data_IF_883471374396
#
_entry.id   IF_883471374396
#
_cell.length_a   1.000
_cell.length_b   1.000
_cell.length_c   1.000
_cell.angle_alpha   90.00
_cell.angle_beta   90.00
_cell.angle_gamma   90.00
#
_symmetry.space_group_name_H-M   'P 1'
#
loop_
_entity.id
_entity.type
_entity.pdbx_description
1 polymer ?
#
# COMPACT_ATOMS: atom_id res chain seq x y z
N UNK A 1 -57.98 57.68 42.97
CA UNK A 1 -57.75 58.13 41.85
C UNK A 1 -57.45 56.63 41.35
N UNK A 2 -58.41 56.25 40.31
CA UNK A 2 -57.71 55.08 39.36
C UNK A 2 -56.20 55.16 38.71
N UNK A 3 -56.19 54.39 37.60
CA UNK A 3 -56.90 53.37 37.11
C UNK A 3 -55.57 51.89 36.33
N UNK A 4 -55.86 50.63 36.96
CA UNK A 4 -56.39 49.78 35.86
C UNK A 4 -54.92 49.54 34.60
N UNK A 5 -55.04 48.27 33.74
CA UNK A 5 -55.70 48.00 32.80
C UNK A 5 -53.80 47.11 32.58
N UNK A 6 -53.71 45.63 32.23
CA UNK A 6 -54.32 44.93 30.80
C UNK A 6 -53.50 45.56 29.83
N UNK A 7 -52.80 44.17 29.29
CA UNK A 7 -53.18 43.88 27.71
C UNK A 7 -51.89 42.26 27.89
N UNK A 8 -52.63 42.10 27.46
CA UNK A 8 -52.37 40.28 26.18
C UNK A 8 -51.13 40.76 25.38
N UNK A 9 -50.95 39.55 24.79
CA UNK A 9 -50.35 39.10 23.30
C UNK A 9 -48.67 39.59 22.73
N UNK A 10 -48.32 39.34 22.29
CA UNK A 10 -48.33 37.99 21.28
C UNK A 10 -46.91 37.03 20.98
N UNK A 11 -47.54 36.05 20.37
CA UNK A 11 -46.80 35.07 19.32
C UNK A 11 -45.59 35.77 18.94
N UNK A 12 -44.72 35.39 18.09
CA UNK A 12 -44.12 35.44 17.48
C UNK A 12 -42.60 34.31 16.64
N UNK A 13 -43.07 33.39 16.27
CA UNK A 13 -41.70 32.44 15.47
C UNK A 13 -40.36 33.83 14.35
N UNK A 14 -39.85 33.39 14.33
CA UNK A 14 -39.17 33.53 12.92
C UNK A 14 -38.36 32.18 12.73
N UNK A 15 -38.82 31.27 11.53
CA UNK A 15 -37.86 30.54 10.89
C UNK A 15 -37.17 31.16 10.19
N UNK A 16 -35.74 30.94 9.94
CA UNK A 16 -34.91 30.55 8.92
C UNK A 16 -33.50 29.29 9.17
N UNK A 17 -33.31 28.55 9.27
CA UNK A 17 -33.05 28.14 7.92
C UNK A 17 -31.35 28.42 7.27
N UNK A 18 -30.41 27.44 7.49
CA UNK A 18 -29.36 27.00 6.48
C UNK A 18 -28.06 28.18 6.77
N UNK A 19 -27.01 27.43 6.99
CA UNK A 19 -26.05 27.10 6.36
C UNK A 19 -25.20 26.22 6.60
N UNK A 20 -24.90 25.21 6.41
CA UNK A 20 -24.11 23.94 6.36
C UNK A 20 -22.85 24.44 5.48
N UNK A 21 -21.59 24.64 6.48
CA UNK A 21 -20.14 24.81 5.93
C UNK A 21 -19.69 23.44 5.45
N UNK A 22 -19.82 23.27 4.14
CA UNK A 22 -19.15 21.93 3.69
C UNK A 22 -17.96 22.37 3.43
N UNK A 23 -17.22 21.46 4.55
CA UNK A 23 -15.56 21.84 4.31
C UNK A 23 -14.98 20.84 2.52
N UNK A 24 -14.57 21.63 1.69
CA UNK A 24 -14.04 21.38 0.81
C UNK A 24 -13.18 20.54 0.84
N UNK A 25 -13.87 19.12 0.20
CA UNK A 25 -12.45 18.02 -0.31
C UNK A 25 -11.68 18.61 -1.26
N UNK A 26 -10.60 18.86 -1.36
CA UNK A 26 -9.30 19.30 -2.04
C UNK A 26 -9.03 17.83 -2.65
N UNK A 27 -9.15 17.16 -4.29
CA UNK A 27 -8.98 16.27 -4.05
C UNK A 27 -7.20 16.84 -5.11
N UNK A 28 -6.41 16.46 -4.36
CA UNK A 28 -5.25 16.39 -4.54
C UNK A 28 -4.72 15.29 -5.49
N UNK A 29 -4.40 15.81 -6.77
CA UNK A 29 -3.69 14.94 -8.65
C UNK A 29 -2.52 14.93 -8.02
N UNK A 30 -2.54 13.34 -7.64
CA UNK A 30 -1.24 12.53 -7.53
C UNK A 30 -1.02 12.55 -9.52
N UNK A 31 -0.46 13.87 -9.60
CA UNK A 31 0.75 13.76 -11.36
C UNK A 31 1.93 13.59 -11.16
N UNK A 32 1.91 12.11 -12.13
CA UNK A 32 3.57 11.91 -12.07
C UNK A 32 3.96 12.93 -13.65
N UNK A 33 4.77 13.89 -13.62
CA UNK A 33 5.43 14.35 -14.48
C UNK A 33 6.49 13.53 -15.22
N UNK A 34 6.42 13.41 -16.41
CA UNK A 34 6.92 12.34 -17.37
C UNK A 34 7.26 13.32 -18.77
N UNK A 35 8.43 14.27 -19.26
CA UNK A 35 8.26 15.18 -20.06
C UNK A 35 8.86 13.82 -21.04
N UNK A 36 7.81 14.11 -22.24
CA UNK A 36 8.63 13.35 -23.18
C UNK A 36 8.79 14.26 -24.43
N UNK A 37 10.23 14.59 -24.94
CA UNK A 37 10.42 15.27 -25.99
C UNK A 37 10.37 14.52 -27.35
N UNK A 38 9.56 15.39 -28.04
CA UNK A 38 9.14 14.51 -29.64
C UNK A 38 9.70 15.29 -30.49
N UNK A 39 10.64 14.85 -31.40
CA UNK A 39 11.86 15.25 -32.51
C UNK A 39 10.44 14.88 -33.47
N UNK A 40 10.55 15.55 -34.86
CA UNK A 40 9.53 15.48 -35.51
C UNK A 40 10.48 15.01 -36.99
N UNK A 41 9.74 13.84 -38.07
CA UNK A 41 10.52 13.25 -38.77
C UNK A 41 10.33 14.17 -40.03
N UNK A 42 11.09 13.73 -41.75
CA UNK A 42 10.54 14.21 -42.63
C UNK A 42 10.98 13.41 -43.55
N UNK A 43 9.85 12.94 -44.44
CA UNK A 43 9.39 13.06 -45.45
C UNK A 43 9.94 11.82 -46.54
N UNK A 44 9.52 10.90 -47.65
CA UNK A 44 9.84 9.86 -48.73
C UNK A 44 9.82 10.80 -49.64
N UNK A 45 11.02 10.63 -50.81
CA UNK A 45 10.01 9.48 -52.28
C UNK A 45 11.27 9.14 -52.80
N UNK A 46 10.59 8.18 -53.91
CA UNK A 46 10.06 7.25 -54.51
C UNK A 46 10.48 5.95 -54.85
N UNK A 47 9.74 5.31 -55.47
CA UNK A 47 10.01 3.94 -55.84
C UNK A 47 9.89 3.89 -57.61
N UNK A 48 10.62 2.37 -57.45
CA UNK A 48 11.04 1.41 -58.95
C UNK A 48 11.56 0.58 -58.96
N UNK A 49 10.51 -0.47 -59.92
CA UNK A 49 11.31 -1.55 -60.30
C UNK A 49 12.32 -2.59 -60.10
N UNK A 50 11.73 -3.90 -59.77
CA UNK A 50 12.09 -5.44 -60.38
C UNK A 50 13.69 -5.84 -61.18
N UNK A 51 14.05 -7.19 -60.70
CA UNK A 51 14.19 -8.22 -61.04
C UNK A 51 14.80 -9.33 -60.66
N UNK A 52 14.16 -10.42 -61.21
CA UNK A 52 14.69 -12.05 -60.61
C UNK A 52 15.97 -12.47 -60.88
N UNK A 53 16.50 -13.06 -59.57
CA UNK A 53 17.35 -14.36 -60.34
C UNK A 53 17.70 -15.47 -59.26
N UNK A 54 17.89 -16.49 -59.46
CA UNK A 54 17.47 -17.93 -58.78
C UNK A 54 19.09 -18.37 -58.57
N UNK A 55 19.80 -19.05 -57.59
CA UNK A 55 20.44 -19.88 -57.36
C UNK A 55 20.64 -20.55 -56.34
N UNK A 56 19.99 -21.82 -55.38
CA UNK A 56 20.99 -22.73 -55.46
C UNK A 56 21.89 -23.08 -54.04
N UNK A 57 21.12 -23.92 -52.94
CA UNK A 57 22.02 -24.40 -51.94
C UNK A 57 23.22 -25.48 -52.36
N UNK A 58 24.52 -25.66 -51.53
CA UNK A 58 24.30 -26.77 -50.83
C UNK A 58 24.34 -26.73 -49.37
N UNK A 59 24.19 -28.32 -48.93
CA UNK A 59 24.63 -29.10 -47.42
C UNK A 59 26.17 -28.81 -47.37
N UNK A 60 26.37 -28.79 -45.82
CA UNK A 60 27.72 -29.55 -45.60
C UNK A 60 27.22 -29.82 -44.05
N UNK A 61 28.22 -30.94 -43.69
CA UNK A 61 27.55 -31.70 -42.29
C UNK A 61 29.29 -32.03 -41.37
N UNK A 62 29.23 -31.66 -40.71
CA UNK A 62 30.35 -32.65 -39.56
C UNK A 62 29.96 -31.29 -38.04
N UNK A 63 29.25 -32.35 -37.03
CA UNK A 63 30.14 -33.64 -36.03
C UNK A 63 31.69 -32.50 -35.80
N UNK A 64 31.59 -32.71 -34.17
CA UNK A 64 31.13 -33.43 -32.91
C UNK A 64 31.60 -32.83 -31.72
N UNK A 65 30.95 -32.77 -30.42
CA UNK A 65 31.14 -33.45 -29.25
C UNK A 65 32.00 -32.21 -27.90
N UNK A 66 31.97 -32.31 -26.93
CA UNK A 66 31.71 -31.05 -26.12
C UNK A 66 32.85 -30.42 -24.77
N UNK A 67 32.96 -29.65 -24.15
CA UNK A 67 33.55 -29.08 -23.21
C UNK A 67 33.06 -29.07 -22.18
N UNK A 68 33.84 -30.15 -20.93
CA UNK A 68 33.69 -30.48 -19.72
C UNK A 68 33.37 -29.33 -18.43
N UNK A 69 32.76 -29.76 -17.34
CA UNK A 69 32.62 -28.93 -16.11
C UNK A 69 34.05 -28.17 -15.78
N UNK A 70 33.70 -26.70 -15.66
CA UNK A 70 34.43 -25.77 -14.76
C UNK A 70 33.62 -25.52 -13.33
N UNK A 71 33.68 -26.22 -12.28
CA UNK A 71 33.51 -25.66 -10.77
C UNK A 71 32.96 -24.54 -10.75
N UNK A 72 31.16 -24.39 -10.91
CA UNK A 72 31.27 -23.34 -9.93
C UNK A 72 31.46 -22.89 -8.56
N UNK A 73 31.73 -22.43 -8.09
CA UNK A 73 32.05 -21.38 -6.65
C UNK A 73 30.53 -21.26 -6.05
N UNK A 74 30.55 -22.20 -4.72
CA UNK A 74 29.87 -22.08 -3.83
C UNK A 74 28.70 -20.40 -4.04
N UNK A 75 28.12 -20.29 -4.32
CA UNK A 75 26.93 -19.40 -4.07
C UNK A 75 26.44 -19.35 -2.93
N UNK A 76 26.99 -18.69 -2.64
CA UNK A 76 26.43 -18.10 -1.00
C UNK A 76 24.63 -18.54 -1.13
N UNK A 77 24.21 -19.33 -0.23
CA UNK A 77 22.61 -19.64 -0.02
C UNK A 77 21.86 -18.30 -0.02
N UNK A 78 21.26 -18.23 -0.46
CA UNK A 78 20.25 -17.06 -0.35
C UNK A 78 18.88 -17.44 0.34
N UNK A 79 18.96 -16.93 2.01
CA UNK A 79 17.68 -17.80 2.47
C UNK A 79 16.21 -17.49 1.96
N UNK A 80 15.90 -18.20 1.91
CA UNK A 80 13.79 -17.81 1.64
C UNK A 80 13.10 -17.53 0.51
N UNK A 81 12.64 -18.35 -0.15
CA UNK A 81 11.71 -18.31 -1.71
C UNK A 81 10.31 -17.75 -1.73
N UNK A 82 10.19 -16.74 -0.10
CA UNK A 82 8.67 -16.70 -0.21
C UNK A 82 8.42 -15.36 -0.49
N UNK A 83 7.27 -14.85 -1.35
CA UNK A 83 7.13 -14.15 -2.09
C UNK A 83 6.42 -12.33 -0.87
N UNK A 84 5.50 -13.26 -0.60
CA UNK A 84 5.28 -12.41 0.87
C UNK A 84 4.56 -13.03 1.87
N UNK A 85 4.28 -12.22 3.14
CA UNK A 85 3.69 -12.65 4.28
C UNK A 85 2.16 -12.51 4.59
N UNK A 86 1.45 -13.15 5.03
CA UNK A 86 0.21 -12.80 4.99
C UNK A 86 -0.73 -13.40 6.09
N UNK A 87 -2.41 -13.30 6.93
CA UNK A 87 -2.71 -13.22 7.31
C UNK A 87 -3.22 -15.07 7.43
N UNK A 88 -2.96 -15.84 6.71
CA UNK A 88 -2.83 -17.18 6.45
C UNK A 88 -1.05 -17.70 7.05
N UNK A 89 -0.48 -16.92 7.39
CA UNK A 89 0.70 -17.50 8.03
C UNK A 89 0.89 -17.42 9.23
N UNK A 90 -0.36 -16.73 9.85
CA UNK A 90 -0.29 -16.64 11.53
C UNK A 90 -1.74 -17.96 12.16
N UNK A 91 -1.40 -18.59 12.81
CA UNK A 91 -1.57 -19.75 13.24
C UNK A 91 -3.23 -19.68 13.89
N UNK A 92 -3.60 -18.45 14.07
CA UNK A 92 -4.69 -17.91 13.86
C UNK A 92 -5.19 -16.74 12.98
N UNK A 93 -6.43 -16.22 12.06
CA UNK A 93 -7.00 -15.33 11.58
C UNK A 93 -7.12 -13.95 12.29
N UNK A 94 -7.42 -14.14 13.74
CA UNK A 94 -7.20 -12.81 14.46
C UNK A 94 -6.14 -13.33 15.46
N UNK A 95 -5.62 -11.62 15.63
CA UNK A 95 -4.82 -11.45 16.77
C UNK A 95 -5.02 -12.13 18.52
N UNK A 96 -4.71 -12.64 19.37
CA UNK A 96 -5.13 -12.59 20.48
C UNK A 96 -5.70 -11.63 20.70
N UNK A 97 -6.92 -11.62 21.49
CA UNK A 97 -6.97 -9.84 22.27
C UNK A 97 -5.87 -9.76 23.44
N UNK A 98 -5.07 -8.08 24.03
CA UNK A 98 -4.23 -8.02 24.54
C UNK A 98 -4.92 -8.80 26.16
N UNK A 99 -4.17 -9.48 26.32
CA UNK A 99 -4.94 -10.17 27.74
C UNK A 99 -4.68 -9.10 28.54
N UNK A 100 -5.76 -8.52 29.15
CA UNK A 100 -5.40 -7.45 30.69
C UNK A 100 -5.12 -8.73 32.09
N UNK A 101 -3.86 -9.16 31.83
CA UNK A 101 -3.27 -9.65 32.85
C UNK A 101 -2.99 -9.07 34.21
N UNK A 102 -3.93 -9.80 35.23
CA UNK A 102 -4.35 -9.18 36.47
C UNK A 102 -3.65 -7.98 36.92
N UNK A 103 -4.48 -6.99 37.48
CA UNK A 103 -3.76 -5.51 38.14
C UNK A 103 -3.41 -5.80 39.26
N UNK A 104 -1.56 -5.65 39.09
CA UNK A 104 -1.14 -5.62 40.55
C UNK A 104 -0.08 -4.41 40.30
N UNK A 105 -0.44 -3.32 41.40
CA UNK A 105 0.50 -2.30 41.44
C UNK A 105 1.24 -1.22 40.25
N UNK A 106 1.30 -0.40 39.58
CA UNK A 106 1.61 0.84 39.21
C UNK A 106 2.11 0.15 37.90
N UNK A 107 0.88 -0.27 36.89
CA UNK A 107 1.77 -0.69 35.86
C UNK A 107 2.07 0.80 34.66
N UNK A 108 3.43 0.30 34.10
CA UNK A 108 3.63 1.79 33.54
C UNK A 108 2.26 1.00 32.01
N UNK A 109 2.20 2.62 32.13
CA UNK A 109 1.50 3.09 30.66
C UNK A 109 1.47 2.43 29.65
N UNK A 110 0.38 1.40 28.94
CA UNK A 110 1.53 0.82 27.28
C UNK A 110 1.80 1.98 26.45
N UNK A 111 2.55 1.37 26.07
CA UNK A 111 3.20 1.78 24.69
C UNK A 111 2.47 1.78 23.45
N UNK A 112 1.92 3.01 22.86
CA UNK A 112 1.28 3.19 21.69
C UNK A 112 1.95 3.06 20.47
N UNK A 113 1.06 2.74 19.27
CA UNK A 113 1.99 3.52 18.18
C UNK A 113 1.91 4.71 17.73
N UNK A 114 3.37 5.06 17.69
CA UNK A 114 3.55 6.93 17.26
C UNK A 114 3.63 7.17 15.49
N UNK A 115 3.14 7.76 15.31
CA UNK A 115 3.06 8.55 13.99
C UNK A 115 3.69 9.98 14.13
N UNK A 116 4.81 9.60 12.51
CA UNK A 116 6.00 11.09 12.72
C UNK A 116 5.30 11.61 11.53
N UNK A 117 5.46 13.06 11.30
CA UNK A 117 4.60 13.51 9.86
C UNK A 117 6.20 14.04 8.97
N UNK A 118 5.57 14.01 7.67
CA UNK A 118 7.23 14.18 7.08
C UNK A 118 6.34 14.61 5.58
N UNK A 119 7.04 15.77 4.85
CA UNK A 119 6.90 15.79 3.24
C UNK A 119 7.41 15.60 2.33
N UNK A 120 6.75 14.96 1.43
CA UNK A 120 7.90 14.49 0.16
C UNK A 120 6.97 13.16 -0.35
N UNK A 121 7.80 12.14 -1.47
CA UNK A 121 7.17 11.84 -2.10
C UNK A 121 7.30 10.46 -1.26
N UNK A 122 6.40 9.60 -1.29
CA UNK A 122 6.65 8.22 -0.46
C UNK A 122 7.61 7.34 -0.82
N UNK A 123 7.94 7.16 -2.34
CA UNK A 123 8.44 6.49 -3.01
C UNK A 123 10.44 6.96 -3.17
N UNK A 124 10.46 7.95 -2.86
CA UNK A 124 11.97 8.11 -2.50
C UNK A 124 12.51 7.88 -1.41
N UNK A 125 12.12 6.41 -1.07
CA UNK A 125 12.25 6.16 0.30
C UNK A 125 13.81 5.39 -0.07
N UNK A 126 14.46 5.24 1.26
CA UNK A 126 15.74 4.15 1.13
C UNK A 126 15.93 2.53 1.00
N UNK A 127 16.58 1.96 0.18
CA UNK A 127 15.95 0.48 0.42
C UNK A 127 15.65 0.28 1.77
N UNK A 128 15.24 -1.01 1.00
CA UNK A 128 14.64 -2.03 2.42
C UNK A 128 13.44 -1.00 3.33
N UNK A 129 12.77 -0.37 2.94
CA UNK A 129 11.74 1.00 3.42
C UNK A 129 10.45 -0.27 3.05
N UNK A 130 9.45 -0.21 3.80
CA UNK A 130 8.46 -0.71 4.24
C UNK A 130 7.04 -0.03 3.78
N UNK A 131 6.75 0.15 2.55
CA UNK A 131 5.87 1.58 2.29
C UNK A 131 4.11 0.41 2.27
N UNK A 132 3.51 1.19 2.99
CA UNK A 132 2.36 1.30 3.94
C UNK A 132 1.27 1.89 2.60
N UNK A 133 0.11 0.77 2.16
CA UNK A 133 -0.91 1.65 1.76
C UNK A 133 -2.10 0.76 1.93
N UNK A 134 -3.41 1.14 1.51
CA UNK A 134 -4.67 0.75 1.75
C UNK A 134 -4.97 0.22 0.83
N UNK A 135 -5.59 -1.09 0.59
CA UNK A 135 -5.89 -1.95 -0.13
C UNK A 135 -7.83 -2.27 -0.16
N UNK A 136 -8.08 -2.70 -1.19
CA UNK A 136 -9.77 -3.60 -1.55
C UNK A 136 -9.04 -5.29 -1.14
N UNK A 137 -9.81 -6.40 -1.39
CA UNK A 137 -9.74 -7.07 -1.17
C UNK A 137 -9.97 -8.13 -2.81
N UNK A 138 -10.16 -7.05 -3.82
CA UNK A 138 -10.29 -8.08 -4.64
C UNK A 138 -8.57 -7.69 -5.70
N UNK A 139 -7.40 -7.42 -5.02
CA UNK A 139 -6.40 -7.32 -6.20
C UNK A 139 -6.47 -6.36 -7.02
N UNK A 140 -6.81 -5.44 -6.76
CA UNK A 140 -6.80 -3.98 -7.99
C UNK A 140 -5.97 -2.34 -7.26
N UNK A 141 -5.12 -2.40 -8.20
CA UNK A 141 -4.50 -1.36 -7.76
C UNK A 141 -4.60 0.08 -8.84
N UNK A 142 -5.86 0.27 -9.16
CA UNK A 142 -6.20 1.22 -10.40
C UNK A 142 -6.16 2.34 -10.09
N UNK A 143 -6.36 3.57 -8.90
CA UNK A 143 -6.59 4.78 -9.08
C UNK A 143 -5.64 5.24 -7.53
N UNK A 144 -5.59 6.53 -7.57
CA UNK A 144 -4.92 7.32 -6.49
C UNK A 144 -3.47 6.91 -6.32
N UNK A 145 -2.78 6.60 -5.35
CA UNK A 145 -1.75 5.95 -4.74
C UNK A 145 -1.44 4.56 -4.96
N UNK A 146 -2.58 3.63 -5.33
CA UNK A 146 -2.47 1.90 -5.46
C UNK A 146 -1.83 2.47 -7.03
N UNK A 147 -2.61 3.17 -7.73
CA UNK A 147 -2.01 3.05 -8.98
C UNK A 147 -0.58 3.66 -9.35
N UNK A 148 0.02 4.40 -8.45
CA UNK A 148 1.53 5.15 -8.75
C UNK A 148 2.40 3.72 -7.81
N UNK A 149 1.67 2.99 -6.92
CA UNK A 149 2.48 1.71 -6.47
C UNK A 149 2.26 0.24 -7.63
N UNK A 150 1.33 0.67 -8.53
CA UNK A 150 1.43 -0.70 -9.28
C UNK A 150 2.49 -0.02 -10.23
N UNK A 151 2.41 1.42 -10.81
CA UNK A 151 3.01 1.42 -12.15
C UNK A 151 5.07 1.29 -11.39
N UNK A 152 5.35 1.85 -10.16
CA UNK A 152 6.19 1.39 -10.02
C UNK A 152 6.63 0.07 -9.26
N UNK A 153 6.04 -0.60 -8.96
CA UNK A 153 6.46 -1.96 -8.59
C UNK A 153 5.67 -3.08 -9.36
N UNK A 154 5.20 -3.46 -10.78
CA UNK A 154 4.47 -4.11 -10.99
C UNK A 154 4.91 -5.96 -10.88
N UNK A 155 5.92 -6.24 -10.16
CA UNK A 155 5.96 -7.60 -9.48
C UNK A 155 5.57 -6.98 -8.09
N UNK A 156 6.04 -6.72 -7.30
CA UNK A 156 4.53 -6.80 -6.13
C UNK A 156 3.43 -6.80 -6.49
N UNK A 157 2.68 -6.03 -7.07
CA UNK A 157 1.30 -5.95 -7.57
C UNK A 157 0.88 -6.96 -8.24
N UNK A 158 1.72 -7.93 -8.81
CA UNK A 158 1.62 -9.21 -9.35
C UNK A 158 1.35 -10.54 -8.19
N UNK A 159 1.65 -10.09 -6.84
CA UNK A 159 2.37 -10.91 -5.96
C UNK A 159 0.77 -10.52 -5.09
N UNK A 160 0.50 -9.37 -5.31
CA UNK A 160 -0.80 -9.09 -4.10
C UNK A 160 -1.76 -9.09 -5.40
N UNK A 161 -2.22 -9.08 -6.74
CA UNK A 161 -3.01 -9.46 -7.65
C UNK A 161 -3.32 -10.55 -7.06
N UNK A 162 -2.13 -12.19 -7.37
CA UNK A 162 -2.50 -13.14 -7.88
C UNK A 162 -2.87 -13.70 -6.20
N UNK A 163 -2.77 -13.06 -4.95
CA UNK A 163 -2.86 -13.48 -3.91
C UNK A 163 -4.64 -13.44 -3.43
N UNK A 164 -5.22 -12.16 -4.15
CA UNK A 164 -6.32 -11.67 -4.05
C UNK A 164 -7.39 -11.79 -4.94
N UNK A 165 -6.57 -12.52 -6.20
CA UNK A 165 -7.77 -12.96 -7.12
C UNK A 165 -7.48 -14.35 -7.66
N UNK A 166 -6.08 -15.07 -7.45
CA UNK A 166 -6.21 -16.76 -7.90
C UNK A 166 -6.18 -17.70 -6.46
N UNK A 167 -5.39 -17.21 -5.70
CA UNK A 167 -5.83 -17.92 -4.55
C UNK A 167 -6.55 -17.93 -3.36
N UNK A 168 -7.47 -16.87 -3.31
CA UNK A 168 -8.82 -16.05 -3.24
C UNK A 168 -10.03 -16.02 -4.50
N UNK A 169 -11.02 -16.91 -4.14
CA UNK A 169 -11.97 -16.95 -5.11
C UNK A 169 -13.26 -16.24 -4.84
N UNK A 170 -14.46 -16.20 -5.43
CA UNK A 170 -15.86 -16.21 -4.97
C UNK A 170 -15.94 -16.35 -3.80
N UNK A 171 -16.14 -17.79 -3.14
CA UNK A 171 -16.01 -18.26 -2.13
C UNK A 171 -15.09 -18.58 -1.02
N UNK A 172 -13.82 -17.29 -1.18
CA UNK A 172 -12.77 -17.77 -0.22
C UNK A 172 -12.07 -16.60 -0.77
N UNK A 173 -12.94 -15.10 0.10
CA UNK A 173 -12.04 -13.97 -0.36
C UNK A 173 -11.31 -13.43 0.63
N UNK A 174 -10.11 -12.51 0.47
CA UNK A 174 -9.67 -12.33 1.27
C UNK A 174 -10.09 -11.45 2.47
N UNK A 175 -10.56 -11.70 4.11
CA UNK A 175 -10.87 -10.50 4.73
C UNK A 175 -10.64 -9.88 4.89
N UNK A 176 -11.79 -8.57 5.15
CA UNK A 176 -11.35 -6.88 5.57
C UNK A 176 -10.68 -7.18 7.02
N UNK A 177 -9.75 -5.99 7.27
CA UNK A 177 -9.40 -6.04 8.50
C UNK A 177 -8.09 -7.47 8.71
N UNK A 178 -7.31 -7.61 7.84
CA UNK A 178 -6.45 -8.38 7.87
C UNK A 178 -5.07 -7.70 6.61
N UNK A 179 -4.30 -8.20 6.32
CA UNK A 179 -2.92 -7.86 5.83
C UNK A 179 -1.57 -8.74 4.64
N UNK A 180 -1.04 -7.63 4.31
CA UNK A 180 -0.24 -8.80 3.67
C UNK A 180 1.09 -7.53 3.45
N UNK A 181 1.91 -8.61 3.69
CA UNK A 181 3.26 -8.37 3.61
C UNK A 181 4.37 -8.43 2.31
N UNK A 182 4.72 -7.59 1.28
CA UNK A 182 5.30 -8.44 0.59
C UNK A 182 6.73 -8.18 0.34
N UNK A 183 7.68 -9.13 0.37
CA UNK A 183 9.12 -9.38 0.49
C UNK A 183 9.52 -8.23 -0.52
N UNK A 184 10.58 -7.59 -0.53
CA UNK A 184 11.38 -6.75 -0.72
C UNK A 184 11.55 -6.63 -2.72
N UNK A 185 10.80 -6.05 -3.35
CA UNK A 185 10.94 -5.73 -4.52
C UNK A 185 11.14 -4.09 -5.22
N UNK A 186 11.59 -4.72 -6.07
CA UNK A 186 13.06 -3.40 -6.91
C UNK A 186 11.48 -2.70 -7.69
N UNK A 187 11.71 -1.17 -7.54
CA UNK A 187 11.42 -0.14 -8.28
C UNK A 187 11.47 -0.51 -9.93
N UNK A 188 10.37 0.11 -10.44
CA UNK A 188 10.63 -0.30 -12.22
C UNK A 188 10.82 0.77 -12.85
N UNK A 189 12.52 1.07 -12.67
CA UNK A 189 13.38 1.82 -13.36
C UNK A 189 14.53 1.11 -13.16
N UNK A 190 15.47 0.94 -13.94
CA UNK A 190 16.96 0.30 -14.12
C UNK A 190 18.02 1.47 -12.98
N UNK A 191 17.23 2.07 -11.95
CA UNK A 191 18.19 2.44 -10.63
C UNK A 191 18.00 1.20 -9.88
N UNK A 192 18.92 0.93 -9.42
CA UNK A 192 19.48 -0.87 -8.24
C UNK A 192 19.19 0.21 -7.53
N UNK A 193 17.81 0.23 -6.63
CA UNK A 193 17.39 0.46 -5.13
C UNK A 193 18.66 -0.84 -4.60
N UNK A 194 19.51 0.09 -4.15
CA UNK A 194 21.15 -0.70 -3.73
C UNK A 194 20.31 -2.09 -2.62
N UNK A 195 20.76 -3.23 -3.02
CA UNK A 195 20.84 -4.74 -2.30
C UNK A 195 19.83 -4.75 -1.48
N UNK A 196 18.34 -4.17 -1.86
CA UNK A 196 17.14 -4.16 -0.69
C UNK A 196 15.95 -3.99 -1.13
N UNK A 197 15.55 -3.59 -2.05
CA UNK A 197 14.34 -3.55 -3.14
C UNK A 197 13.75 -2.39 -1.81
N UNK A 198 12.14 -2.51 -1.95
CA UNK A 198 11.61 -2.06 -1.03
C UNK A 198 10.04 -3.27 -0.87
N UNK A 199 9.79 -2.91 0.74
CA UNK A 199 9.16 -4.12 1.50
C UNK A 199 7.56 -3.35 0.77
N UNK A 200 5.95 -3.96 0.70
CA UNK A 200 5.36 -3.46 0.32
C UNK A 200 3.85 -3.90 1.63
N UNK A 201 3.37 -3.27 2.40
CA UNK A 201 2.55 -3.38 3.36
C UNK A 201 1.11 -3.19 3.09
N UNK A 202 0.16 -4.09 2.48
CA UNK A 202 -1.21 -3.71 1.70
C UNK A 202 -2.56 -3.96 3.22
N UNK A 203 -3.10 -3.12 3.48
CA UNK A 203 -3.54 -3.34 4.74
C UNK A 203 -5.26 -3.46 3.92
N UNK A 204 -5.71 -4.61 4.24
CA UNK A 204 -7.15 -4.34 3.60
C UNK A 204 -8.00 -3.94 3.91
N UNK A 205 -8.46 -3.00 4.10
CA UNK A 205 -9.46 -1.86 4.90
C UNK A 205 -10.91 -1.98 3.95
N UNK A 206 -10.87 -2.61 2.70
CA UNK A 206 -12.12 -2.80 2.01
C UNK A 206 -12.67 -4.09 1.09
N UNK A 207 -14.04 -4.20 1.33
CA UNK A 207 -13.86 -5.73 0.51
C UNK A 207 -14.11 -5.62 -1.18
N UNK A 208 -14.09 -3.84 -0.74
CA UNK A 208 -14.66 -3.74 -3.01
C UNK A 208 -13.74 -2.04 -2.69
N UNK A 209 -14.27 -1.63 -3.89
CA UNK A 209 -13.18 0.05 -4.30
C UNK A 209 -14.50 0.62 -5.22
N UNK A 210 -14.27 1.50 -5.57
CA UNK A 210 -14.63 2.88 -6.16
C UNK A 210 -16.04 3.35 -5.52
N UNK A 211 -16.93 3.13 -6.23
CA UNK A 211 -18.43 3.66 -6.14
C UNK A 211 -18.69 2.12 -4.94
N UNK A 212 -18.46 1.18 -4.73
CA UNK A 212 -18.88 0.09 -3.91
C UNK A 212 -17.84 -0.51 -2.40
N UNK A 213 -17.07 0.51 -2.61
CA UNK A 213 -16.38 0.90 -1.60
C UNK A 213 -17.29 0.54 -0.21
N UNK A 214 -16.64 -0.05 0.52
CA UNK A 214 -16.85 -0.17 2.81
C UNK A 214 -17.50 1.64 2.63
N UNK A 215 -18.07 1.23 3.88
CA UNK A 215 -18.30 2.68 4.61
C UNK A 215 -17.81 3.26 5.05
N UNK A 216 -17.18 4.28 5.24
CA UNK A 216 -15.90 5.32 6.23
C UNK A 216 -15.94 4.43 7.99
N UNK A 217 -16.68 4.22 8.21
CA UNK A 217 -16.62 3.46 9.86
C UNK A 217 -16.05 2.02 9.42
N UNK A 218 -16.28 1.40 8.97
CA UNK A 218 -16.26 0.29 8.78
C UNK A 218 -14.90 -0.45 8.09
N UNK A 219 -14.50 0.67 6.93
CA UNK A 219 -12.95 1.18 6.38
C UNK A 219 -12.07 1.25 7.78
N UNK A 220 -12.43 2.38 8.53
CA UNK A 220 -11.59 2.90 9.97
C UNK A 220 -11.46 1.64 11.36
N UNK A 221 -12.14 0.87 10.89
CA UNK A 221 -11.97 -0.07 11.83
C UNK A 221 -11.41 -1.41 11.21
N UNK A 222 -11.70 -1.72 10.25
CA UNK A 222 -10.78 -2.53 9.69
C UNK A 222 -9.29 -2.39 9.19
N UNK A 223 -9.17 -0.87 9.67
CA UNK A 223 -7.81 -0.64 9.12
C UNK A 223 -6.76 -0.39 10.38
N UNK A 224 -7.44 -0.38 12.12
CA UNK A 224 -7.29 -0.85 12.80
C UNK A 224 -6.37 -2.10 12.78
N UNK A 225 -7.97 -3.30 12.69
CA UNK A 225 -7.54 -4.74 12.92
C UNK A 225 -6.12 -4.73 11.56
N UNK A 226 -6.00 -4.44 10.17
CA UNK A 226 -5.15 -4.44 9.25
C UNK A 226 -3.56 -3.95 9.69
N UNK A 227 -3.60 -3.17 10.24
CA UNK A 227 -2.36 -2.87 10.97
C UNK A 227 -1.90 -3.39 12.23
N UNK A 228 -2.69 -3.82 13.02
CA UNK A 228 -2.58 -4.36 14.20
C UNK A 228 -1.39 -5.99 13.67
N UNK A 229 -2.22 -6.33 12.28
CA UNK A 229 -2.01 -7.50 11.73
C UNK A 229 -0.56 -7.72 10.80
N UNK A 230 -0.22 -6.33 10.58
CA UNK A 230 0.71 -5.97 9.82
C UNK A 230 2.08 -5.89 10.82
N UNK A 231 1.73 -5.38 11.97
CA UNK A 231 2.74 -5.31 12.52
C UNK A 231 3.09 -6.54 13.05
N UNK A 232 2.08 -7.64 12.96
CA UNK A 232 2.92 -9.33 13.57
C UNK A 232 3.80 -10.00 12.72
N UNK A 233 2.99 -9.50 11.27
CA UNK A 233 3.75 -10.05 10.00
C UNK A 233 5.37 -9.50 9.84
N UNK A 234 5.38 -7.88 10.15
CA UNK A 234 6.43 -7.23 10.58
C UNK A 234 7.22 -7.78 11.39
N UNK A 235 7.28 -8.31 12.62
CA UNK A 235 7.86 -8.86 13.64
C UNK A 235 8.00 -10.45 13.23
N UNK A 236 7.75 -11.40 12.18
CA UNK A 236 7.71 -12.48 12.16
C UNK A 236 8.87 -11.93 11.06
N UNK A 237 8.56 -11.64 10.16
CA UNK A 237 9.63 -10.66 8.61
C UNK A 237 11.23 -10.62 9.14
N UNK A 238 11.00 -9.49 10.76
CA UNK A 238 12.27 -9.04 11.35
C UNK A 238 12.95 -10.40 11.55
N UNK A 239 12.37 -11.33 12.25
CA UNK A 239 12.82 -12.34 13.22
C UNK A 239 13.83 -13.75 11.75
N UNK A 240 12.76 -13.37 11.07
CA UNK A 240 12.91 -14.70 9.90
C UNK A 240 14.13 -13.94 9.03
N UNK A 241 14.52 -12.33 9.11
CA UNK A 241 15.84 -12.00 7.76
C UNK A 241 16.77 -11.44 8.87
N UNK A 242 16.54 -11.45 10.23
CA UNK A 242 17.58 -11.32 11.10
C UNK A 242 17.64 -9.67 10.68
N UNK A 243 18.56 -9.16 11.87
CA UNK A 243 19.30 -7.66 11.96
C UNK A 243 19.77 -7.49 10.69
N UNK A 244 19.64 -5.93 10.27
CA UNK A 244 20.61 -5.48 9.43
C UNK A 244 20.22 -6.69 7.74
N UNK A 245 19.10 -7.08 7.63
CA UNK A 245 18.66 -7.71 6.49
C UNK A 245 17.16 -7.35 6.10
N UNK A 246 16.34 -7.92 7.31
CA UNK A 246 14.69 -6.76 7.43
C UNK A 246 14.29 -5.75 6.96
N UNK A 247 13.33 -5.42 7.30
CA UNK A 247 12.89 -4.03 7.33
C UNK A 247 13.52 -2.98 8.34
N UNK A 248 13.97 -2.16 7.41
CA UNK A 248 14.75 -0.54 7.91
C UNK A 248 13.68 0.18 8.16
N UNK A 249 13.39 1.21 7.53
CA UNK A 249 12.15 2.86 7.90
C UNK A 249 10.58 1.57 7.57
N UNK A 250 9.76 2.19 8.55
CA UNK A 250 8.53 1.57 7.96
C UNK A 250 7.55 3.15 7.52
N UNK A 251 7.10 3.35 6.57
CA UNK A 251 6.46 4.47 5.52
C UNK A 251 5.35 4.31 5.67
N UNK A 252 4.17 5.16 5.36
CA UNK A 252 2.84 4.97 5.06
C UNK A 252 2.50 6.55 4.30
N UNK A 253 1.54 6.20 3.11
CA UNK A 253 0.94 7.71 3.03
C UNK A 253 -0.49 8.18 3.95
N UNK A 254 -0.85 9.06 3.78
CA UNK A 254 -2.03 9.83 4.36
C UNK A 254 -3.35 8.29 4.15
N UNK A 255 -3.73 6.90 4.28
CA UNK A 255 -4.15 6.20 4.56
C UNK A 255 -5.71 6.22 4.59
N UNK A 256 -6.14 5.57 3.60
CA UNK A 256 -7.98 5.55 3.52
C UNK A 256 -8.06 7.51 2.90
N UNK A 257 -7.83 8.60 3.06
CA UNK A 257 -7.93 10.10 2.78
C UNK A 257 -8.05 10.31 1.53
N UNK A 258 -7.55 9.30 0.21
CA UNK A 258 -7.91 9.55 -0.87
C UNK A 258 -9.24 9.16 -1.78
N UNK A 259 -8.98 7.64 -2.26
CA UNK A 259 -10.04 7.09 -2.94
C UNK A 259 -11.07 6.56 -1.61
N UNK A 260 -10.84 5.92 -0.79
CA UNK A 260 -11.83 5.32 0.13
C UNK A 260 -12.83 6.70 0.56
N UNK A 261 -11.78 8.14 0.58
CA UNK A 261 -12.63 9.16 1.00
C UNK A 261 -12.95 9.12 2.37
N UNK A 262 -11.86 8.79 3.73
CA UNK A 262 -11.99 8.48 5.25
C UNK A 262 -11.32 10.33 5.38
N UNK A 263 -11.96 11.00 5.94
CA UNK A 263 -11.09 12.32 6.94
C UNK A 263 -9.75 11.18 7.49
N UNK A 264 -8.74 12.45 7.63
CA UNK A 264 -7.38 11.22 7.95
C UNK A 264 -7.40 11.52 9.20
N UNK A 265 -8.06 12.13 9.80
CA UNK A 265 -8.22 12.30 11.55
C UNK A 265 -8.51 11.10 12.42
N UNK A 266 -9.60 10.46 11.63
CA UNK A 266 -10.48 9.39 12.32
C UNK A 266 -9.65 8.04 12.13
N UNK A 267 -8.44 7.65 10.94
CA UNK A 267 -7.91 6.94 10.56
C UNK A 267 -6.52 7.08 11.51
N UNK A 268 -5.97 8.33 11.92
CA UNK A 268 -4.89 8.79 12.28
C UNK A 268 -5.69 8.64 14.48
N UNK A 269 -6.97 8.83 14.35
CA UNK A 269 -6.69 7.91 15.68
C UNK A 269 -7.25 6.89 16.55
N UNK A 270 -7.63 6.00 15.14
CA UNK A 270 -7.54 4.68 15.48
C UNK A 270 -5.79 4.01 15.85
N UNK A 271 -5.60 4.23 14.68
CA UNK A 271 -3.53 4.00 14.38
C UNK A 271 -3.19 4.47 15.60
N UNK A 272 -3.05 5.68 16.45
CA UNK A 272 -2.23 5.91 17.36
C UNK A 272 -3.16 5.22 19.20
N UNK A 273 -4.49 4.76 18.84
CA UNK A 273 -4.77 3.81 19.69
C UNK A 273 -4.51 2.41 19.62
N UNK A 274 -3.62 2.00 18.89
CA UNK A 274 -2.81 0.47 19.03
C UNK A 274 -1.99 0.54 19.90
N UNK A 275 -2.15 -0.29 20.57
CA UNK A 275 -1.32 -0.73 21.88
C UNK A 275 -0.64 -1.97 21.27
N UNK A 276 0.91 -1.73 21.42
CA UNK A 276 2.06 -2.41 20.98
C UNK A 276 2.44 -3.45 21.86
N UNK A 277 2.72 -4.72 21.25
CA UNK A 277 3.01 -5.56 21.83
C UNK A 277 4.69 -6.12 21.64
N UNK A 278 4.95 -7.18 22.38
CA UNK A 278 6.15 -7.79 22.01
C UNK A 278 6.64 -7.38 21.15
N UNK A 279 7.79 -7.00 20.37
CA UNK A 279 8.79 -7.37 19.15
C UNK A 279 7.82 -6.49 18.38
N UNK A 280 6.75 -6.04 18.09
CA UNK A 280 6.13 -4.83 17.29
C UNK A 280 7.21 -3.40 17.23
N UNK A 281 7.23 -3.25 16.00
CA UNK A 281 7.75 -1.77 15.28
C UNK A 281 6.75 -0.50 16.04
N UNK A 282 7.25 0.13 16.61
CA UNK A 282 6.55 1.06 17.19
C UNK A 282 6.62 2.67 16.84
N UNK A 283 6.65 2.90 15.87
CA UNK A 283 6.74 4.48 14.40
C UNK A 283 6.94 3.99 13.01
N UNK A 284 5.75 4.67 12.63
CA UNK A 284 5.48 4.96 11.64
C UNK A 284 6.02 6.74 10.95
N UNK A 285 6.49 6.63 9.55
CA UNK A 285 5.98 7.74 9.57
C UNK A 285 5.26 7.93 7.94
N UNK A 286 4.49 8.95 8.71
CA UNK A 286 3.31 9.46 7.86
C UNK A 286 4.09 10.20 6.32
N UNK A 287 4.00 10.48 5.22
CA UNK A 287 4.51 10.82 4.54
C UNK A 287 3.16 11.78 3.23
N UNK A 288 3.54 12.99 3.08
CA UNK A 288 2.68 13.69 2.20
C UNK A 288 3.05 14.26 1.08
N UNK A 289 3.30 14.26 0.07
CA UNK A 289 2.93 15.54 -1.08
C UNK A 289 3.25 17.12 -0.51
N UNK A 290 4.32 17.16 -1.00
CA UNK A 290 4.77 18.69 -1.20
C UNK A 290 3.45 19.58 -1.74
N UNK A 291 2.77 20.43 -0.92
CA UNK A 291 1.47 21.26 -2.19
C UNK A 291 2.20 22.32 -3.21
N UNK A 292 2.05 21.67 -4.63
CA UNK A 292 2.50 22.72 -5.23
C UNK A 292 1.60 23.31 -5.70
#
# INVERSE_FOLDING_TARGET
MAPERDASTEASTPTNATKSLASSTTNTKWTSNSKQNTVKAPQEPPARAKTKAKAKRPLSTSSSLPPTKRTTMASSSTPSTKQSYAYTDLPSTQLPKPTTSTATAKAPIPATLQLTYHTGDIFTAPPRTLLIHACNTQGHWGAGIAKAFKTLYPKGYKVHHDFCAKEHGKDNVVPTGTAQLITPVDRKSGEEDGNGGHWIGCLFTSARYGKKKDKPDEIVKHTGESMEMLLELIRMADEEWGKGNGIGTIRMCKVNSGKFGVPWERTEEILKGIVLREGWRGTVEVWEPVEG
#
